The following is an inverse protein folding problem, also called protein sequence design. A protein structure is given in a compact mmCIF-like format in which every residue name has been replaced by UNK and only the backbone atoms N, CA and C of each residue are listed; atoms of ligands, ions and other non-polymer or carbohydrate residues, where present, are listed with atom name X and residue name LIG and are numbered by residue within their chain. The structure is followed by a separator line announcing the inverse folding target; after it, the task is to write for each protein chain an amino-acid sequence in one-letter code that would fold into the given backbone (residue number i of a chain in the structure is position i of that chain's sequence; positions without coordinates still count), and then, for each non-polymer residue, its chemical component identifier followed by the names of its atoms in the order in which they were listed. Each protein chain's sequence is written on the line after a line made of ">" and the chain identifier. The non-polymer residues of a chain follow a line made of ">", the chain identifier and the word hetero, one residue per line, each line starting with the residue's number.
data_IF_290311200714
#
_entry.id   IF_290311200714
#
_cell.length_a   1.000
_cell.length_b   1.000
_cell.length_c   1.000
_cell.angle_alpha   90.00
_cell.angle_beta   90.00
_cell.angle_gamma   90.00
#
_symmetry.space_group_name_H-M   'P 1'
#
loop_
_entity.id
_entity.type
_entity.pdbx_description
1 polymer ?
#
# COMPACT_ATOMS: atom_id res chain seq x y z
N UNK A 1 3.03 -35.64 -0.07
CA UNK A 1 3.42 -34.71 -0.17
C UNK A 1 2.36 -33.34 -0.69
N UNK A 2 2.27 -32.19 0.31
CA UNK A 2 1.78 -31.21 -0.25
C UNK A 2 2.28 -30.36 0.87
N UNK A 3 3.41 -28.93 0.16
CA UNK A 3 4.32 -28.66 1.31
C UNK A 3 3.52 -27.06 0.41
N UNK A 4 2.54 -26.69 1.37
CA UNK A 4 1.91 -25.17 0.69
C UNK A 4 2.86 -24.15 2.13
N UNK A 5 3.87 -23.90 1.86
CA UNK A 5 4.56 -22.45 1.97
C UNK A 5 3.92 -21.56 1.27
N UNK A 6 2.92 -20.85 2.06
CA UNK A 6 2.86 -19.72 2.02
C UNK A 6 3.49 -18.35 2.64
N UNK A 7 4.77 -18.28 1.92
CA UNK A 7 5.92 -17.31 2.92
C UNK A 7 6.30 -16.18 1.71
N UNK A 8 6.23 -15.09 2.27
CA UNK A 8 7.30 -13.80 2.29
C UNK A 8 5.70 -12.90 1.30
N UNK A 9 4.87 -12.73 2.18
CA UNK A 9 3.71 -11.52 1.82
C UNK A 9 3.46 -10.48 3.10
N UNK A 10 3.56 -9.37 3.39
CA UNK A 10 3.34 -8.55 4.03
C UNK A 10 2.18 -7.81 4.03
N UNK A 11 1.21 -7.58 5.20
CA UNK A 11 -0.08 -6.87 4.87
C UNK A 11 0.62 -5.11 5.86
N UNK A 12 0.26 -4.36 5.36
CA UNK A 12 0.41 -2.88 5.36
C UNK A 12 -0.95 -2.38 5.47
N UNK A 13 -1.10 -1.41 6.53
CA UNK A 13 -2.17 -0.67 7.04
C UNK A 13 -1.76 0.91 6.42
N UNK A 14 -2.17 1.62 5.56
CA UNK A 14 -2.51 2.67 5.15
C UNK A 14 -3.49 3.59 4.93
N UNK A 15 -3.19 4.75 5.52
CA UNK A 15 -3.90 5.67 5.26
C UNK A 15 -3.89 6.78 4.15
N UNK A 16 -4.76 6.90 3.59
CA UNK A 16 -5.02 7.28 2.17
C UNK A 16 -5.54 9.08 2.26
N UNK A 17 -5.05 9.95 1.63
CA UNK A 17 -5.55 11.53 1.95
C UNK A 17 -5.40 12.05 0.59
N UNK A 18 -6.59 11.63 -0.29
CA UNK A 18 -7.06 11.93 -1.46
C UNK A 18 -7.01 13.39 -1.69
N UNK A 19 -6.94 13.92 -3.10
CA UNK A 19 -6.47 15.44 -3.09
C UNK A 19 -6.41 16.45 -2.69
N UNK A 20 -5.15 15.73 -2.33
CA UNK A 20 -3.31 16.55 -1.81
C UNK A 20 -3.11 17.52 -2.51
N UNK A 21 -2.28 18.36 -2.74
CA UNK A 21 -1.58 19.15 -3.13
C UNK A 21 0.04 18.36 -3.61
N UNK A 22 0.12 17.12 -3.02
CA UNK A 22 1.48 16.57 -3.06
C UNK A 22 1.02 15.03 -2.86
N UNK A 23 2.22 14.45 -3.73
CA UNK A 23 2.21 13.10 -3.49
C UNK A 23 3.36 12.41 -2.68
N UNK A 24 3.25 12.11 -1.26
CA UNK A 24 4.37 11.95 -0.40
C UNK A 24 3.73 10.53 0.49
N UNK A 25 4.64 9.78 0.64
CA UNK A 25 4.50 8.56 1.67
C UNK A 25 5.17 9.05 2.96
N UNK A 26 4.48 8.73 4.60
CA UNK A 26 5.00 8.50 5.45
C UNK A 26 4.60 7.57 6.43
N UNK A 27 5.84 7.11 6.87
CA UNK A 27 5.72 6.10 8.63
C UNK A 27 5.74 6.91 9.58
N UNK A 28 4.12 6.90 10.11
CA UNK A 28 4.26 7.33 11.37
C UNK A 28 4.08 6.29 12.34
N UNK A 29 5.16 6.00 13.72
CA UNK A 29 4.46 4.58 13.85
C UNK A 29 4.60 3.38 13.10
N UNK A 30 3.35 2.79 13.71
CA UNK A 30 2.88 1.72 12.78
C UNK A 30 2.00 2.16 12.07
N UNK A 31 1.29 3.11 11.67
CA UNK A 31 -0.02 3.83 10.66
C UNK A 31 1.56 4.68 9.61
N UNK A 32 1.11 4.23 8.10
CA UNK A 32 1.86 4.71 7.17
C UNK A 32 0.27 5.57 6.05
N UNK A 33 0.83 6.98 6.23
CA UNK A 33 0.35 7.70 5.69
C UNK A 33 0.76 7.95 4.31
N UNK A 34 -0.05 8.19 2.98
CA UNK A 34 -0.05 8.85 2.09
C UNK A 34 -0.89 9.54 1.34
N UNK A 35 -0.48 10.63 0.69
CA UNK A 35 -0.71 11.35 -0.14
C UNK A 35 -0.79 11.54 -1.27
N UNK A 36 -2.43 11.62 -1.90
CA UNK A 36 -2.45 11.18 -3.64
C UNK A 36 -3.11 12.47 -4.06
N UNK A 37 -2.79 12.96 -5.27
CA UNK A 37 -3.25 14.11 -5.82
C UNK A 37 -4.80 13.81 -6.87
N UNK A 38 -4.82 12.44 -6.84
CA UNK A 38 -6.14 11.46 -7.73
C UNK A 38 -7.28 11.96 -6.65
N UNK A 39 -8.50 12.22 -6.85
CA UNK A 39 -9.76 12.51 -6.40
C UNK A 39 -10.02 10.67 -6.40
N UNK A 40 -11.00 10.89 -4.91
CA UNK A 40 -10.97 9.36 -4.18
C UNK A 40 -12.51 9.12 -5.29
N UNK A 41 -12.75 9.32 -6.54
CA UNK A 41 -13.61 8.71 -7.53
C UNK A 41 -13.03 8.07 -8.49
N UNK A 42 -14.25 7.32 -8.68
CA UNK A 42 -13.95 6.07 -10.00
C UNK A 42 -12.95 4.76 -9.91
N UNK A 43 -12.44 4.75 -8.68
CA UNK A 43 -11.77 3.61 -8.51
C UNK A 43 -9.88 4.26 -8.50
N UNK A 44 -10.10 5.64 -9.16
CA UNK A 44 -9.20 6.46 -9.51
C UNK A 44 -7.79 6.38 -8.23
N UNK A 45 -8.06 6.72 -7.36
CA UNK A 45 -7.33 6.92 -6.07
C UNK A 45 -6.52 5.71 -5.58
N UNK A 46 -7.57 4.45 -6.05
CA UNK A 46 -7.27 3.02 -5.48
C UNK A 46 -6.23 2.55 -6.62
N UNK A 47 -6.59 2.81 -7.58
CA UNK A 47 -4.98 2.27 -8.92
C UNK A 47 -4.04 3.34 -8.90
N UNK A 48 -4.02 4.80 -8.14
CA UNK A 48 -3.06 5.15 -8.57
C UNK A 48 -2.07 4.47 -6.74
N UNK A 49 -2.92 4.76 -5.45
CA UNK A 49 -2.11 3.99 -4.55
C UNK A 49 -1.90 2.62 -5.11
N UNK A 50 -2.00 1.72 -5.02
CA UNK A 50 -1.73 0.45 -5.73
C UNK A 50 -0.42 0.88 -7.15
N UNK A 51 0.02 1.52 -7.68
CA UNK A 51 0.69 1.98 -8.78
C UNK A 51 1.88 3.00 -7.97
N UNK A 52 1.67 3.59 -7.18
CA UNK A 52 2.69 4.37 -6.56
C UNK A 52 3.29 2.64 -5.23
N UNK A 53 2.96 2.37 -5.01
CA UNK A 53 3.18 1.53 -4.00
C UNK A 53 3.79 0.21 -4.86
N UNK A 54 3.49 -0.13 -5.71
CA UNK A 54 4.22 -1.16 -6.85
C UNK A 54 5.77 -0.22 -7.27
N UNK A 55 5.70 0.81 -7.51
CA UNK A 55 6.98 1.75 -7.76
C UNK A 55 7.93 1.72 -6.85
N UNK A 56 7.75 2.15 -5.43
CA UNK A 56 8.01 2.43 -4.67
C UNK A 56 9.04 0.81 -3.94
N UNK A 57 7.79 -0.33 -4.10
CA UNK A 57 8.45 -1.57 -2.89
C UNK A 57 9.06 -2.19 -4.22
N UNK A 58 9.09 -2.13 -6.00
CA UNK A 58 9.17 -2.89 -6.80
C UNK A 58 8.44 -4.29 -7.23
N UNK A 59 7.43 -4.37 -6.11
CA UNK A 59 6.75 -6.03 -5.81
C UNK A 59 5.50 -5.87 -5.99
N UNK A 60 4.64 -7.00 -6.42
CA UNK A 60 3.21 -6.54 -6.55
C UNK A 60 2.43 -6.42 -4.99
N UNK A 61 1.09 -5.60 -6.01
CA UNK A 61 0.56 -4.73 -4.35
C UNK A 61 -0.89 -5.07 -4.82
N UNK A 62 -1.67 -5.63 -3.63
CA UNK A 62 -3.71 -5.82 -3.73
C UNK A 62 -3.94 -5.00 -2.46
N UNK A 63 -4.87 -4.20 -3.17
CA UNK A 63 -5.77 -3.82 -1.84
C UNK A 63 -6.70 -5.47 -1.74
N UNK A 64 -6.88 -5.31 -0.32
CA UNK A 64 -7.46 -6.41 0.62
C UNK A 64 -8.85 -5.71 0.89
N UNK A 65 -8.74 -4.61 1.60
CA UNK A 65 -9.69 -4.20 2.31
C UNK A 65 -9.63 -2.71 2.02
N UNK A 66 -10.98 -1.74 2.00
CA UNK A 66 -10.84 -0.51 2.39
C UNK A 66 -10.79 0.43 0.58
N UNK A 67 -11.64 -0.65 -0.35
CA UNK A 67 -11.89 0.13 -1.67
C UNK A 67 -12.79 1.56 -1.55
N UNK A 68 -13.35 1.91 -0.70
CA UNK A 68 -14.06 2.80 -0.57
C UNK A 68 -13.83 3.76 0.96
N UNK A 69 -12.49 3.44 1.86
CA UNK A 69 -12.45 3.89 2.83
C UNK A 69 -10.95 4.81 2.16
N UNK A 70 -10.98 5.45 3.57
CA UNK A 70 -9.53 6.18 3.48
C UNK A 70 -8.88 5.74 4.53
N UNK A 71 -9.03 4.57 4.94
CA UNK A 71 -8.16 3.33 5.66
C UNK A 71 -8.24 1.77 4.90
N UNK A 72 -6.57 1.74 4.28
CA UNK A 72 -6.81 0.44 3.36
C UNK A 72 -5.98 -0.89 3.78
N UNK A 73 -6.30 -1.37 3.46
CA UNK A 73 -5.33 -3.00 3.62
C UNK A 73 -4.82 -3.34 2.34
N UNK A 74 -3.50 -3.13 2.27
CA UNK A 74 -2.47 -3.61 0.91
C UNK A 74 -2.00 -5.05 1.39
N UNK A 75 -1.83 -5.50 0.46
CA UNK A 75 -0.98 -6.91 0.30
C UNK A 75 0.57 -6.46 -1.07
N UNK A 76 1.61 -6.84 0.19
CA UNK A 76 2.42 -6.60 -0.70
C UNK A 76 3.31 -8.29 -1.08
N UNK A 77 3.08 -8.37 -2.15
CA UNK A 77 3.78 -10.36 -2.48
C UNK A 77 5.21 -9.89 -2.74
N UNK A 78 5.90 -11.27 -1.79
CA UNK A 78 7.15 -11.15 -1.77
C UNK A 78 8.28 -10.05 -1.37
N UNK A 79 7.55 -9.60 -0.49
CA UNK A 79 8.40 -8.92 0.51
C UNK A 79 8.54 -9.35 1.59
N UNK A 80 9.30 -8.58 2.70
CA UNK A 80 9.84 -9.22 4.07
C UNK A 80 9.33 -7.69 4.87
N UNK A 81 9.20 -7.76 7.01
CA UNK A 81 8.81 -6.77 7.17
C UNK A 81 10.25 -5.51 7.17
N UNK A 82 11.23 -6.54 7.54
CA UNK A 82 12.76 -5.75 7.32
C UNK A 82 12.72 -4.84 6.14
N UNK A 83 12.53 -5.66 5.10
CA UNK A 83 12.79 -4.90 3.65
C UNK A 83 11.96 -3.32 3.59
N UNK A 84 10.55 -3.65 3.89
CA UNK A 84 9.45 -2.38 3.90
C UNK A 84 10.16 -1.60 5.05
N UNK A 85 10.69 -1.54 6.18
CA UNK A 85 11.41 -0.74 6.92
C UNK A 85 12.57 -0.04 6.78
N UNK A 86 13.39 -0.63 5.33
CA UNK A 86 14.60 0.32 5.01
C UNK A 86 13.95 1.13 3.62
N UNK A 87 12.72 0.92 3.20
CA UNK A 87 12.36 1.64 2.10
C UNK A 87 11.46 3.12 2.57
N UNK A 88 10.59 2.71 3.90
CA UNK A 88 9.54 3.74 4.41
C UNK A 88 10.18 4.21 5.66
#
# INVERSE_FOLDING_TARGET
>A
MNVKQKRNSVILCIRVKPSSGKEKIEKKGEEILMWVKAKPENNKANQKVVRILEKVFGKKVRILKGLKSRKKLVLIENIGEEEIGKIL
#
